data_IF_739281224390
#
_entry.id   IF_739281224390
#
_cell.length_a   1.000
_cell.length_b   1.000
_cell.length_c   1.000
_cell.angle_alpha   90.00
_cell.angle_beta   90.00
_cell.angle_gamma   90.00
#
_symmetry.space_group_name_H-M   'P 1'
#
loop_
_entity.id
_entity.type
_entity.pdbx_description
1 polymer ?
#
# COMPACT_ATOMS: atom_id res chain seq x y z
N UNK A 1 -7.68 6.60 -26.65
CA UNK A 1 -6.53 6.73 -25.75
C UNK A 1 -5.65 5.73 -26.15
N UNK A 2 -4.36 5.78 -26.63
CA UNK A 2 -4.07 4.69 -26.77
C UNK A 2 -2.57 4.34 -26.39
N UNK A 3 -2.96 3.20 -25.32
CA UNK A 3 -2.25 2.67 -24.69
C UNK A 3 -0.62 2.65 -25.41
N UNK A 4 0.64 3.32 -24.84
CA UNK A 4 1.63 2.94 -25.29
C UNK A 4 2.32 1.45 -25.03
N UNK A 5 2.12 0.29 -25.60
CA UNK A 5 2.79 -0.71 -24.92
C UNK A 5 4.76 -0.63 -25.33
N UNK A 6 5.56 -0.31 -24.09
CA UNK A 6 6.76 -0.82 -24.66
C UNK A 6 7.70 0.05 -23.75
N UNK A 7 7.35 -0.15 -22.86
CA UNK A 7 8.41 0.80 -21.69
C UNK A 7 8.99 -0.12 -20.39
N UNK A 8 9.24 -1.45 -20.76
CA UNK A 8 10.15 -2.15 -20.79
C UNK A 8 11.46 -1.38 -20.46
N UNK A 9 12.08 -1.45 -19.46
CA UNK A 9 13.06 -1.26 -19.09
C UNK A 9 14.09 0.60 -19.58
N UNK A 10 13.13 1.57 -19.26
CA UNK A 10 13.56 2.91 -19.46
C UNK A 10 14.11 3.27 -18.01
N UNK A 11 15.37 3.36 -17.76
CA UNK A 11 15.61 4.20 -16.42
C UNK A 11 15.04 5.43 -16.30
N UNK A 12 14.71 5.80 -15.41
CA UNK A 12 14.74 7.12 -14.87
C UNK A 12 14.86 7.71 -14.06
N UNK A 13 14.62 9.08 -13.74
CA UNK A 13 14.69 9.43 -12.44
C UNK A 13 13.66 10.04 -11.70
N UNK A 14 14.33 9.20 -10.47
CA UNK A 14 12.93 8.99 -9.42
C UNK A 14 13.51 9.46 -8.16
N UNK A 15 12.48 10.73 -7.86
CA UNK A 15 12.38 11.46 -7.00
C UNK A 15 11.62 11.13 -5.80
N UNK A 16 11.54 11.82 -4.14
CA UNK A 16 10.58 11.70 -3.43
C UNK A 16 10.71 12.61 -2.65
N UNK A 17 10.14 13.71 -2.55
CA UNK A 17 9.77 15.30 -1.35
C UNK A 17 8.77 15.49 -0.70
N UNK A 18 9.43 15.04 0.33
CA UNK A 18 8.10 16.28 1.76
C UNK A 18 8.04 16.85 1.57
N UNK A 19 6.83 17.73 2.48
CA UNK A 19 6.47 19.27 2.41
C UNK A 19 4.90 19.26 3.32
N UNK A 20 5.41 20.16 4.33
CA UNK A 20 4.34 20.49 5.25
C UNK A 20 2.98 21.02 4.59
N UNK A 21 2.20 20.27 4.43
CA UNK A 21 0.68 21.19 4.40
C UNK A 21 0.40 22.49 4.89
N UNK A 22 -0.08 23.07 3.76
CA UNK A 22 -0.15 24.72 3.89
C UNK A 22 -1.68 24.94 3.58
N UNK A 23 -2.42 23.75 3.20
CA UNK A 23 -4.51 24.02 2.55
C UNK A 23 -4.95 24.59 3.44
N UNK A 24 -5.75 25.17 3.89
CA UNK A 24 -7.00 25.74 4.95
C UNK A 24 -8.14 25.20 4.10
N UNK A 25 -8.51 24.14 5.00
CA UNK A 25 -9.57 22.96 5.10
C UNK A 25 -9.39 22.06 4.32
N UNK A 26 -10.10 21.19 3.75
CA UNK A 26 -10.19 19.77 3.21
C UNK A 26 -9.06 19.33 1.98
N UNK A 27 -7.90 18.98 2.66
CA UNK A 27 -7.14 18.58 1.89
C UNK A 27 -7.05 17.77 0.92
N UNK A 28 -8.48 16.97 0.58
CA UNK A 28 -8.89 15.82 -0.20
C UNK A 28 -9.48 16.75 -1.28
N UNK A 29 -10.68 18.09 -0.97
CA UNK A 29 -11.00 18.86 -2.11
C UNK A 29 -10.24 19.44 -2.88
N UNK A 30 -9.29 19.74 -2.20
CA UNK A 30 -8.26 20.70 -3.05
C UNK A 30 -7.11 19.80 -3.70
N UNK A 31 -6.76 18.58 -3.63
CA UNK A 31 -6.21 17.57 -4.16
C UNK A 31 -7.10 17.34 -5.51
N UNK A 32 -8.35 17.00 -5.14
CA UNK A 32 -9.21 16.49 -6.44
C UNK A 32 -9.90 17.39 -6.89
N UNK A 33 -9.49 18.79 -6.73
CA UNK A 33 -9.66 19.97 -7.53
C UNK A 33 -8.57 20.83 -8.45
N UNK A 34 -7.43 19.92 -8.27
CA UNK A 34 -6.29 20.19 -9.21
C UNK A 34 -6.05 19.16 -10.10
N UNK A 35 -6.58 17.82 -9.74
CA UNK A 35 -5.54 16.63 -10.46
C UNK A 35 -5.84 16.97 -11.83
N UNK A 36 -6.75 17.24 -12.48
CA UNK A 36 -6.76 17.68 -13.99
C UNK A 36 -5.92 18.38 -14.36
N UNK A 37 -5.20 19.82 -14.23
CA UNK A 37 -4.73 20.51 -13.91
C UNK A 37 -3.12 19.57 -13.79
N UNK A 38 -3.04 18.96 -12.62
CA UNK A 38 -1.93 18.33 -12.57
C UNK A 38 -1.23 17.22 -13.46
N UNK A 39 -2.82 16.23 -14.05
CA UNK A 39 -2.14 15.31 -14.67
C UNK A 39 -1.88 15.87 -16.29
N UNK A 40 -2.72 16.87 -16.83
CA UNK A 40 -2.12 17.29 -17.95
C UNK A 40 -0.80 17.87 -18.22
N UNK A 41 -0.40 18.80 -16.21
CA UNK A 41 1.53 18.82 -17.15
C UNK A 41 2.13 17.97 -16.96
N UNK A 42 2.09 17.03 -15.70
CA UNK A 42 2.93 15.55 -15.93
C UNK A 42 2.59 15.35 -17.26
N UNK A 43 1.58 14.80 -17.96
CA UNK A 43 1.40 14.35 -19.60
C UNK A 43 2.51 15.39 -19.91
N UNK A 44 2.19 16.64 -20.73
CA UNK A 44 3.34 17.56 -21.15
C UNK A 44 4.61 17.47 -20.89
N UNK A 45 5.02 17.43 -19.63
CA UNK A 45 6.46 17.29 -19.17
C UNK A 45 7.21 15.71 -19.53
N UNK A 46 6.39 14.97 -19.62
CA UNK A 46 6.97 13.21 -19.92
C UNK A 46 7.28 12.98 -18.21
N UNK A 47 6.40 12.92 -17.31
CA UNK A 47 6.74 12.71 -15.80
C UNK A 47 5.28 12.04 -15.30
N UNK A 48 5.59 10.84 -14.49
CA UNK A 48 4.89 10.62 -13.46
C UNK A 48 4.70 11.00 -12.29
N UNK A 49 3.39 11.09 -11.60
CA UNK A 49 3.83 11.23 -10.34
C UNK A 49 2.88 10.39 -9.87
N UNK A 50 2.71 10.54 -7.93
CA UNK A 50 2.23 9.74 -6.97
C UNK A 50 2.25 11.21 -5.81
N UNK A 51 1.02 11.62 -5.45
CA UNK A 51 0.69 11.95 -4.29
C UNK A 51 0.34 11.80 -3.24
N UNK A 52 0.85 11.85 -1.77
CA UNK A 52 0.25 11.44 -0.81
C UNK A 52 0.20 12.40 0.15
N UNK A 53 -1.00 12.89 1.07
CA UNK A 53 -1.19 13.63 2.13
C UNK A 53 -1.35 12.63 3.49
N UNK A 54 -0.74 12.91 4.61
CA UNK A 54 -0.88 12.52 5.43
C UNK A 54 -0.09 13.02 6.95
N UNK A 55 -1.14 13.24 7.65
CA UNK A 55 -0.72 14.13 9.18
C UNK A 55 -0.58 15.27 9.03
N UNK A 56 -1.05 16.43 7.97
CA UNK A 56 -0.52 17.69 7.31
C UNK A 56 0.61 18.02 6.88
N UNK A 57 1.40 16.77 6.36
CA UNK A 57 2.37 16.30 5.03
C UNK A 57 1.90 16.11 4.26
N UNK A 58 2.30 16.46 2.94
CA UNK A 58 2.40 15.95 1.41
C UNK A 58 4.02 15.56 1.24
N UNK A 59 4.18 14.28 0.94
CA UNK A 59 4.99 13.39 0.08
C UNK A 59 4.25 13.41 -1.59
N UNK A 60 5.20 13.45 -2.18
CA UNK A 60 5.37 13.69 -3.64
C UNK A 60 6.33 12.91 -4.56
N UNK A 61 6.32 11.66 -5.20
CA UNK A 61 7.01 10.95 -5.59
C UNK A 61 7.03 11.26 -7.20
N UNK A 62 7.87 11.33 -8.01
CA UNK A 62 8.34 12.13 -9.84
C UNK A 62 8.81 10.95 -10.19
N UNK A 63 8.63 10.17 -11.20
CA UNK A 63 9.40 9.41 -12.12
C UNK A 63 9.14 9.89 -13.44
N UNK A 64 10.03 10.08 -14.18
CA UNK A 64 10.46 10.66 -15.17
C UNK A 64 12.01 11.09 -15.99
N UNK A 65 12.13 11.51 -17.26
CA UNK A 65 13.50 12.58 -17.41
C UNK A 65 13.66 13.01 -16.45
N UNK A 66 15.46 13.55 -16.53
CA UNK A 66 15.73 14.48 -15.52
C UNK A 66 15.36 15.43 -16.14
N UNK A 67 15.03 16.47 -17.27
CA UNK A 67 14.59 17.54 -17.28
C UNK A 67 12.98 17.82 -16.74
N UNK A 68 12.21 16.68 -17.36
CA UNK A 68 10.83 16.81 -16.80
C UNK A 68 11.00 16.78 -14.85
N UNK A 69 11.29 15.81 -14.80
CA UNK A 69 11.38 15.75 -13.09
C UNK A 69 11.75 17.20 -12.67
N UNK A 70 12.89 17.73 -13.04
CA UNK A 70 13.67 19.05 -12.89
C UNK A 70 12.33 20.15 -12.58
N UNK A 71 11.65 19.99 -14.12
CA UNK A 71 11.30 20.93 -14.12
C UNK A 71 9.50 21.17 -13.49
N UNK A 72 8.77 19.06 -13.01
CA UNK A 72 7.94 19.22 -11.73
C UNK A 72 8.60 19.81 -10.44
N UNK A 73 9.71 19.32 -10.26
CA UNK A 73 9.75 19.71 -9.08
C UNK A 73 10.02 21.08 -8.76
N UNK A 74 10.44 21.96 -9.82
CA UNK A 74 10.15 23.68 -9.54
C UNK A 74 9.12 24.38 -9.39
N UNK A 75 7.97 23.47 -10.05
CA UNK A 75 6.37 24.00 -10.18
C UNK A 75 6.36 23.44 -8.60
N UNK A 76 6.05 22.69 -8.29
CA UNK A 76 6.26 22.29 -6.98
C UNK A 76 6.57 22.99 -5.67
N UNK A 77 8.07 23.31 -5.79
CA UNK A 77 8.46 24.19 -5.21
C UNK A 77 8.16 25.28 -5.11
N UNK A 78 7.42 26.15 -5.97
CA UNK A 78 6.92 27.57 -6.32
C UNK A 78 5.25 27.36 -5.73
N UNK A 79 4.45 25.94 -5.77
CA UNK A 79 3.55 25.93 -4.50
C UNK A 79 3.27 26.23 -3.63
N UNK A 80 2.00 27.85 -3.02
CA UNK A 80 1.68 28.33 -1.97
C UNK A 80 1.23 27.27 -1.09
N UNK A 81 0.43 26.24 -1.63
CA UNK A 81 -0.26 25.10 -0.81
C UNK A 81 0.66 24.02 0.18
N UNK A 82 1.99 24.02 0.14
CA UNK A 82 2.76 23.82 0.48
C UNK A 82 4.20 24.17 0.89
N UNK A 83 4.56 23.70 2.21
CA UNK A 83 5.84 24.41 2.96
C UNK A 83 7.25 23.91 3.01
N UNK A 84 8.07 24.29 3.00
CA UNK A 84 9.46 23.79 3.95
C UNK A 84 9.66 22.16 2.67
N UNK A 85 9.44 22.12 1.20
CA UNK A 85 9.94 21.33 0.67
C UNK A 85 11.01 20.73 0.41
N UNK A 86 11.30 19.00 1.20
CA UNK A 86 12.85 18.60 1.21
C UNK A 86 12.97 17.29 0.72
N UNK A 87 14.03 16.95 -0.06
CA UNK A 87 14.20 15.79 -0.56
C UNK A 87 14.56 15.14 0.29
N UNK A 88 13.52 13.61 0.35
CA UNK A 88 14.30 12.31 1.13
C UNK A 88 14.57 11.02 -0.06
N UNK A 89 14.30 11.44 -0.86
CA UNK A 89 15.03 10.03 -1.92
C UNK A 89 15.33 11.06 -3.05
N UNK A 90 16.39 10.25 -3.52
CA UNK A 90 16.85 10.49 -5.04
C UNK A 90 17.38 9.41 -5.49
N UNK A 91 17.05 8.86 -7.06
CA UNK A 91 17.60 7.36 -7.81
C UNK A 91 17.22 7.67 -8.74
N UNK A 92 17.99 6.64 -9.93
CA UNK A 92 17.85 6.26 -11.34
C UNK A 92 17.19 4.94 -10.95
N UNK A 93 16.32 4.64 -12.15
CA UNK A 93 16.25 3.27 -12.19
C UNK A 93 14.58 3.06 -13.12
N UNK A 94 14.43 1.61 -13.09
CA UNK A 94 12.75 1.81 -13.78
C UNK A 94 11.74 2.62 -13.16
N UNK A 95 10.76 2.74 -14.05
CA UNK A 95 9.51 3.30 -13.66
C UNK A 95 8.78 1.95 -13.13
N UNK A 96 8.08 2.92 -12.10
CA UNK A 96 7.17 1.95 -11.24
C UNK A 96 5.84 2.43 -11.56
N UNK A 97 5.37 3.64 -11.02
CA UNK A 97 4.19 4.82 -11.32
C UNK A 97 3.85 4.41 -12.98
N UNK A 98 2.37 3.87 -12.93
CA UNK A 98 2.36 3.55 -14.71
C UNK A 98 1.19 4.76 -15.06
N UNK A 99 0.56 5.51 -13.87
CA UNK A 99 -0.42 6.60 -14.48
C UNK A 99 0.72 7.94 -14.10
N UNK A 100 -0.01 9.05 -15.01
CA UNK A 100 0.01 10.78 -15.01
C UNK A 100 0.36 11.10 -13.64
N UNK A 101 -0.81 10.90 -12.93
CA UNK A 101 -1.01 11.61 -11.27
C UNK A 101 -2.04 10.19 -10.99
N UNK A 102 -1.45 10.10 -8.92
CA UNK A 102 -1.87 9.20 -8.67
C UNK A 102 -2.11 10.02 -7.27
N UNK A 103 -3.21 10.06 -6.87
CA UNK A 103 -3.65 10.57 -5.31
C UNK A 103 -3.88 9.63 -4.19
N UNK A 104 -3.08 9.86 -2.97
CA UNK A 104 -3.41 9.06 -1.85
C UNK A 104 -3.77 10.05 -0.52
N UNK A 105 -4.42 10.10 0.49
CA UNK A 105 -4.89 10.28 1.70
C UNK A 105 -4.71 9.36 2.30
N UNK A 106 -4.33 9.93 3.55
CA UNK A 106 -5.04 8.83 4.86
C UNK A 106 -4.97 9.41 6.05
N UNK A 107 -5.86 8.86 6.55
CA UNK A 107 -6.31 9.49 7.72
C UNK A 107 -6.49 8.57 8.79
N UNK A 108 -5.38 8.95 9.82
CA UNK A 108 -4.68 8.27 10.82
C UNK A 108 -5.16 9.47 12.16
N UNK A 109 -4.90 8.24 13.52
CA UNK A 109 -5.04 9.73 14.55
C UNK A 109 -3.54 10.22 15.03
N UNK A 110 -2.35 10.04 13.74
CA UNK A 110 -1.27 10.61 13.87
C UNK A 110 -1.50 12.38 14.46
N UNK A 111 -0.28 12.85 14.99
CA UNK A 111 -0.26 14.14 14.73
C UNK A 111 1.14 14.73 13.76
N UNK A 112 0.96 16.07 13.63
CA UNK A 112 2.19 16.67 12.28
C UNK A 112 3.12 16.18 12.88
N UNK A 113 3.58 16.43 14.14
CA UNK A 113 4.89 16.26 15.16
C UNK A 113 5.14 14.57 15.07
N UNK A 114 4.57 13.90 14.91
CA UNK A 114 4.82 12.39 15.04
C UNK A 114 5.27 11.85 13.58
N UNK A 115 4.46 12.72 12.41
CA UNK A 115 5.27 12.58 11.61
C UNK A 115 6.33 12.91 11.00
N UNK A 116 6.44 14.22 11.04
CA UNK A 116 7.94 14.93 11.13
C UNK A 116 9.30 13.92 11.65
N UNK A 117 8.77 13.69 13.15
CA UNK A 117 9.90 12.64 13.51
C UNK A 117 9.79 11.37 13.35
N UNK A 118 9.24 10.77 12.28
CA UNK A 118 9.53 9.47 11.44
C UNK A 118 10.38 10.06 10.05
N UNK A 119 10.01 11.10 9.38
CA UNK A 119 10.72 12.14 8.59
C UNK A 119 12.60 12.25 8.79
N UNK A 120 12.38 12.67 10.02
CA UNK A 120 13.86 12.54 10.67
C UNK A 120 14.37 11.30 10.73
N UNK A 121 13.71 9.90 11.10
CA UNK A 121 14.64 9.27 11.17
C UNK A 121 14.68 8.29 9.77
N UNK A 122 13.92 8.50 9.04
CA UNK A 122 14.69 8.31 7.96
C UNK A 122 15.63 9.03 7.29
N UNK A 123 15.61 9.89 7.51
CA UNK A 123 16.41 10.82 6.96
C UNK A 123 17.81 10.18 7.22
N UNK A 124 18.29 9.88 8.82
CA UNK A 124 19.24 9.52 9.38
C UNK A 124 19.74 7.96 8.92
N UNK A 125 18.99 7.32 8.73
CA UNK A 125 18.90 5.93 8.05
C UNK A 125 19.48 5.80 6.49
N UNK A 126 18.36 6.34 5.54
CA UNK A 126 18.66 6.38 4.68
C UNK A 126 20.36 7.30 4.20
N UNK A 127 20.60 8.32 5.00
CA UNK A 127 22.15 9.31 4.66
C UNK A 127 22.95 8.41 4.66
N UNK A 128 22.90 6.83 5.16
CA UNK A 128 23.97 5.64 5.09
C UNK A 128 24.39 4.86 3.87
N UNK A 129 22.92 4.66 2.72
CA UNK A 129 23.45 3.81 1.86
C UNK A 129 22.11 3.78 0.63
N UNK A 130 21.14 4.64 0.41
CA UNK A 130 20.91 5.37 -0.48
C UNK A 130 20.43 3.95 -1.47
N UNK A 131 19.84 2.76 -0.91
CA UNK A 131 19.47 1.96 -1.67
C UNK A 131 17.88 1.35 -1.89
N UNK A 132 17.26 1.97 -0.77
CA UNK A 132 16.07 1.85 -0.47
C UNK A 132 15.01 2.47 -2.20
N UNK A 133 14.14 1.18 -2.35
CA UNK A 133 13.29 1.62 -3.30
C UNK A 133 12.77 2.55 -3.15
N UNK A 134 12.12 3.46 -3.75
CA UNK A 134 11.00 4.98 -3.39
C UNK A 134 9.89 4.07 -2.95
N UNK A 135 8.83 2.84 -3.31
CA UNK A 135 7.86 1.97 -3.19
C UNK A 135 8.21 1.89 -1.70
N UNK A 136 9.37 1.29 -1.04
CA UNK A 136 9.50 1.02 0.08
C UNK A 136 9.77 1.94 1.04
N UNK A 137 9.98 3.10 0.84
CA UNK A 137 9.96 4.60 2.04
C UNK A 137 8.59 4.91 1.59
N UNK A 138 7.63 4.69 0.34
CA UNK A 138 6.57 5.00 0.16
C UNK A 138 5.53 4.46 1.42
N UNK A 139 5.93 3.04 1.72
CA UNK A 139 5.05 2.25 2.98
C UNK A 139 5.61 2.30 4.08
N UNK A 140 6.72 3.10 4.32
CA UNK A 140 7.55 3.17 5.64
C UNK A 140 6.55 4.66 5.98
N UNK A 141 5.68 5.40 4.77
CA UNK A 141 5.60 6.90 5.28
C UNK A 141 3.92 6.61 5.58
N UNK A 142 3.21 5.93 5.11
CA UNK A 142 2.07 5.46 5.22
C UNK A 142 1.93 4.04 5.94
N UNK A 143 3.13 3.93 7.11
CA UNK A 143 3.03 2.88 8.19
C UNK A 143 2.90 3.88 9.38
N UNK A 144 2.02 3.30 10.68
CA UNK A 144 1.96 4.12 11.87
C UNK A 144 2.96 4.25 12.69
N UNK A 145 3.01 5.36 13.92
CA UNK A 145 4.12 5.90 14.25
C UNK A 145 5.10 4.87 15.38
N UNK A 146 4.01 4.00 15.63
CA UNK A 146 4.16 3.25 17.17
C UNK A 146 5.38 2.35 16.74
N UNK A 147 5.34 1.66 15.98
CA UNK A 147 6.38 0.98 15.25
C UNK A 147 7.84 1.57 14.55
N UNK A 148 7.71 2.00 14.69
CA UNK A 148 9.22 2.67 14.65
C UNK A 148 10.28 2.59 15.56
N UNK A 149 9.81 2.83 16.90
CA UNK A 149 10.39 2.98 17.72
C UNK A 149 11.03 2.32 19.04
N UNK A 150 11.37 0.83 18.60
CA UNK A 150 12.35 -0.08 19.31
C UNK A 150 13.82 0.79 19.40
N UNK A 151 13.91 0.99 20.28
CA UNK A 151 15.60 1.83 20.04
C UNK A 151 17.19 0.56 19.61
N UNK A 152 16.34 -0.52 19.44
CA UNK A 152 17.73 -1.23 18.42
C UNK A 152 17.67 -1.28 17.01
N UNK A 153 18.52 -0.54 16.57
CA UNK A 153 19.18 -0.01 15.10
C UNK A 153 19.28 -1.34 14.42
N UNK A 154 19.09 -2.88 14.96
CA UNK A 154 18.74 -4.14 14.19
C UNK A 154 17.74 -4.40 14.11
N UNK A 155 16.60 -3.95 14.63
CA UNK A 155 15.45 -4.65 14.19
C UNK A 155 14.48 -3.50 13.32
N UNK A 156 14.83 -3.79 11.89
CA UNK A 156 13.97 -3.95 10.71
C UNK A 156 12.88 -4.42 11.06
N UNK A 157 11.77 -4.12 11.90
CA UNK A 157 10.38 -5.38 12.21
C UNK A 157 9.91 -5.55 10.57
N UNK A 158 10.34 -6.99 10.43
CA UNK A 158 9.83 -6.91 8.91
C UNK A 158 8.36 -6.59 8.93
N UNK A 159 7.69 -6.25 8.02
CA UNK A 159 6.50 -5.63 8.03
C UNK A 159 5.75 -6.76 6.90
N UNK A 160 4.64 -7.34 7.61
CA UNK A 160 4.18 -8.87 6.73
C UNK A 160 2.79 -8.04 6.73
N UNK A 161 2.49 -7.68 4.97
CA UNK A 161 1.11 -6.95 4.69
C UNK A 161 0.23 -8.40 4.14
N UNK A 162 -1.09 -8.47 4.99
CA UNK A 162 -2.13 -9.25 4.81
C UNK A 162 -2.93 -8.23 4.13
N UNK A 163 -3.84 -8.81 3.21
CA UNK A 163 -4.76 -8.12 2.12
C UNK A 163 -6.10 -8.98 2.58
N UNK A 164 -7.29 -8.21 3.24
CA UNK A 164 -8.62 -8.85 3.25
C UNK A 164 -9.25 -8.35 2.24
N UNK A 165 -9.56 -9.08 1.11
CA UNK A 165 -10.67 -8.30 -0.05
C UNK A 165 -11.93 -9.31 0.46
N UNK A 166 -12.86 -8.19 0.31
CA UNK A 166 -14.31 -9.22 0.61
C UNK A 166 -15.29 -9.03 -1.04
N UNK A 167 -15.80 -10.05 -1.17
CA UNK A 167 -16.77 -10.25 -2.33
C UNK A 167 -18.16 -9.34 -2.12
N UNK A 168 -18.31 -8.82 -1.33
CA UNK A 168 -19.86 -7.87 -0.22
C UNK A 168 -18.88 -6.87 -0.07
N UNK A 169 -20.40 -5.94 0.67
CA UNK A 169 -20.18 -4.29 0.56
C UNK A 169 -19.37 -3.66 1.49
N UNK A 170 -19.17 -4.90 2.62
CA UNK A 170 -18.33 -4.02 4.01
C UNK A 170 -17.53 -5.02 4.60
N UNK A 171 -17.88 -6.56 4.60
CA UNK A 171 -16.88 -7.41 5.21
C UNK A 171 -15.60 -7.30 5.59
N UNK A 172 -14.97 -7.19 4.76
CA UNK A 172 -12.99 -6.64 4.80
C UNK A 172 -13.17 -5.67 5.72
N UNK A 173 -14.20 -4.50 6.00
CA UNK A 173 -13.94 -3.39 6.84
C UNK A 173 -14.31 -3.70 7.93
N UNK A 174 -15.35 -4.15 8.21
CA UNK A 174 -15.68 -4.72 9.52
C UNK A 174 -14.86 -5.80 9.93
N UNK A 175 -13.90 -6.85 9.43
CA UNK A 175 -13.38 -7.74 9.91
C UNK A 175 -11.88 -6.74 10.35
N UNK A 176 -11.64 -6.21 9.68
CA UNK A 176 -10.19 -5.01 10.03
C UNK A 176 -10.93 -3.88 11.12
N UNK A 177 -11.83 -3.37 11.55
CA UNK A 177 -12.12 -2.60 12.88
C UNK A 177 -12.36 -3.61 13.70
N UNK A 178 -13.11 -4.74 13.63
CA UNK A 178 -13.62 -5.78 14.96
C UNK A 178 -11.85 -6.14 15.45
N UNK A 179 -11.11 -6.38 14.40
CA UNK A 179 -9.50 -6.87 14.82
C UNK A 179 -9.21 -5.45 15.44
N UNK A 180 -8.87 -4.58 14.99
CA UNK A 180 -8.32 -3.26 15.32
C UNK A 180 -9.00 -2.96 16.96
N UNK A 181 -10.31 -3.02 17.32
CA UNK A 181 -10.77 -2.66 18.31
C UNK A 181 -10.37 -4.09 19.44
N UNK A 182 -10.16 -5.32 19.46
CA UNK A 182 -9.86 -6.21 19.96
C UNK A 182 -8.32 -6.17 20.34
N UNK A 183 -7.60 -5.66 19.36
CA UNK A 183 -6.02 -5.27 19.76
C UNK A 183 -5.96 -4.22 20.65
N UNK A 184 -6.79 -3.29 20.43
CA UNK A 184 -6.67 -1.98 21.31
C UNK A 184 -5.69 -0.72 20.16
N UNK A 185 -5.87 -1.46 19.01
CA UNK A 185 -5.09 -0.68 17.68
C UNK A 185 -5.88 0.03 16.24
N UNK A 186 -5.41 1.36 16.55
CA UNK A 186 -5.94 2.04 15.65
C UNK A 186 -5.98 1.63 14.21
N UNK A 187 -7.39 2.14 13.68
CA UNK A 187 -7.69 1.93 12.36
C UNK A 187 -7.41 3.14 11.74
N UNK A 188 -6.80 3.09 10.25
CA UNK A 188 -6.33 4.20 10.19
C UNK A 188 -7.31 3.93 8.25
N UNK A 189 -7.91 5.45 7.69
CA UNK A 189 -8.20 5.32 6.82
C UNK A 189 -7.49 5.75 5.36
N UNK A 190 -7.78 5.03 4.47
CA UNK A 190 -6.75 5.52 3.09
C UNK A 190 -7.69 5.80 1.74
N UNK A 191 -7.93 7.02 1.00
CA UNK A 191 -8.72 6.85 -0.04
C UNK A 191 -7.43 7.30 -1.37
N UNK A 192 -8.03 6.66 -2.26
CA UNK A 192 -7.54 6.95 -3.58
C UNK A 192 -7.83 7.23 -4.73
N UNK A 193 -7.55 8.21 -5.18
CA UNK A 193 -7.97 8.78 -6.51
C UNK A 193 -6.63 8.92 -7.66
N UNK A 194 -7.18 8.84 -8.66
CA UNK A 194 -6.43 9.04 -10.41
C UNK A 194 -7.13 10.29 -10.86
N UNK A 195 -5.42 10.66 -11.86
CA UNK A 195 -5.83 12.28 -12.48
C UNK A 195 -6.82 12.26 -13.43
N UNK A 196 -8.03 11.10 -13.62
CA UNK A 196 -8.62 11.31 -15.08
C UNK A 196 -10.14 11.05 -13.83
N UNK A 197 -10.73 12.81 -14.23
CA UNK A 197 -11.42 13.36 -13.07
C UNK A 197 -13.47 11.98 -12.83
N UNK A 198 -13.01 11.69 -14.47
CA UNK A 198 -14.29 10.39 -14.63
C UNK A 198 -14.19 9.48 -13.50
N UNK A 199 -12.63 9.08 -13.31
CA UNK A 199 -12.11 7.50 -12.24
C UNK A 199 -13.10 7.70 -11.59
N UNK A 200 -13.50 6.47 -11.01
CA UNK A 200 -14.19 6.41 -9.30
C UNK A 200 -12.66 6.16 -8.29
N UNK A 201 -13.10 7.61 -7.48
CA UNK A 201 -12.14 6.76 -6.27
C UNK A 201 -12.19 5.63 -5.25
N UNK A 202 -11.50 5.56 -4.70
CA UNK A 202 -11.43 4.01 -4.21
C UNK A 202 -11.09 3.99 -2.10
N UNK A 203 -11.86 3.49 -1.64
CA UNK A 203 -10.89 3.56 -0.20
C UNK A 203 -10.64 2.23 -0.03
N UNK A 204 -9.48 2.51 1.14
CA UNK A 204 -9.05 1.05 2.32
C UNK A 204 -9.29 1.59 3.54
N UNK A 205 -9.25 0.48 4.17
CA UNK A 205 -8.99 0.72 5.57
C UNK A 205 -7.42 -0.18 6.06
N UNK A 206 -6.97 0.38 6.77
CA UNK A 206 -5.89 -0.77 7.69
C UNK A 206 -5.62 -1.04 9.09
N UNK A 207 -5.27 -1.44 9.54
CA UNK A 207 -4.77 -1.98 10.75
C UNK A 207 -3.15 -2.44 11.12
N UNK A 208 -2.25 -1.87 12.20
CA UNK A 208 -1.19 -2.77 12.27
C UNK A 208 -1.21 -2.99 13.39
N UNK A 209 -1.30 -4.87 13.55
CA UNK A 209 -0.71 -5.45 14.72
C UNK A 209 0.40 -5.50 14.69
N UNK A 210 0.94 -5.25 16.21
CA UNK A 210 2.09 -5.75 16.51
C UNK A 210 2.05 -7.13 16.94
N UNK A 211 3.36 -7.83 16.69
CA UNK A 211 3.74 -9.93 16.75
C UNK A 211 5.21 -9.45 17.62
N UNK A 212 5.46 -10.63 17.74
CA UNK A 212 6.82 -10.80 18.44
C UNK A 212 7.70 -9.92 18.03
N UNK A 213 8.12 -10.30 16.79
CA UNK A 213 9.03 -9.91 16.07
C UNK A 213 8.90 -9.13 14.64
N UNK A 214 6.96 -8.77 14.32
CA UNK A 214 7.26 -8.06 13.10
C UNK A 214 5.94 -7.19 13.18
N UNK A 215 5.47 -6.63 12.65
CA UNK A 215 3.99 -6.05 12.57
C UNK A 215 3.31 -6.61 10.71
N UNK A 216 2.27 -7.00 11.70
CA UNK A 216 0.98 -7.34 10.47
C UNK A 216 0.79 -6.16 10.03
N UNK A 217 0.59 -5.91 8.95
CA UNK A 217 -0.75 -4.85 8.40
C UNK A 217 -1.94 -5.69 8.09
N UNK A 218 -2.93 -5.67 8.49
CA UNK A 218 -4.06 -6.45 7.86
C UNK A 218 -4.57 -5.14 7.38
N UNK A 219 -4.77 -4.83 5.61
CA UNK A 219 -5.71 -4.23 4.96
C UNK A 219 -7.18 -4.47 4.20
N UNK A 220 -8.06 -4.15 4.85
CA UNK A 220 -9.26 -4.32 3.45
C UNK A 220 -9.13 -3.10 2.31
N UNK A 221 -9.65 -4.06 1.67
CA UNK A 221 -10.17 -3.91 0.43
C UNK A 221 -11.44 -4.33 -0.45
N UNK A 222 -11.93 -3.23 -1.36
CA UNK A 222 -12.90 -3.71 -1.92
C UNK A 222 -12.27 -3.97 -3.36
N UNK A 223 -13.59 -5.26 -4.24
CA UNK A 223 -13.02 -5.40 -5.40
C UNK A 223 -12.59 -4.63 -6.47
N UNK A 224 -13.10 -3.49 -6.46
CA UNK A 224 -12.66 -2.29 -7.43
C UNK A 224 -11.76 -1.70 -7.03
N UNK A 225 -11.07 -1.59 -5.69
CA UNK A 225 -9.84 -0.94 -5.48
C UNK A 225 -8.71 -1.85 -5.66
N UNK A 226 -9.01 -3.43 -6.33
CA UNK A 226 -7.64 -3.63 -6.66
C UNK A 226 -6.74 -3.32 -8.17
N UNK A 227 -7.92 -2.83 -9.29
CA UNK A 227 -7.71 -2.30 -10.80
C UNK A 227 -7.14 -1.17 -9.99
N UNK A 228 -7.10 -0.44 -8.86
CA UNK A 228 -6.21 1.01 -8.73
C UNK A 228 -5.19 0.64 -8.63
N UNK A 229 -4.25 1.75 -9.46
CA UNK A 229 -3.13 1.81 -9.72
C UNK A 229 -1.54 1.76 -8.66
N UNK A 230 -2.18 2.67 -7.41
CA UNK A 230 -1.80 3.02 -6.09
C UNK A 230 -1.79 1.99 -4.90
N UNK A 231 -3.05 1.28 -5.12
CA UNK A 231 -3.40 -0.04 -4.57
C UNK A 231 -2.17 -1.08 -5.10
N UNK A 232 -2.61 -1.10 -6.04
CA UNK A 232 -1.55 -2.52 -7.15
C UNK A 232 0.27 -2.20 -6.65
N UNK A 233 0.72 -1.02 -6.49
CA UNK A 233 1.71 -0.38 -6.19
C UNK A 233 1.87 -0.97 -4.70
N UNK A 234 0.83 -0.84 -3.57
CA UNK A 234 1.21 -1.04 -2.13
C UNK A 234 1.38 -2.38 -1.78
N UNK A 235 0.39 -3.60 -2.90
CA UNK A 235 0.11 -4.61 -3.14
C UNK A 235 1.46 -5.04 -3.78
N UNK A 236 2.60 -4.29 -4.13
CA UNK A 236 3.74 -5.80 -4.54
C UNK A 236 4.56 -7.02 -4.09
N UNK A 237 4.34 -6.59 -2.47
CA UNK A 237 5.06 -7.10 -1.66
C UNK A 237 4.50 -8.20 -0.51
N UNK A 238 3.07 -8.20 -0.75
CA UNK A 238 2.04 -8.86 -0.21
C UNK A 238 2.42 -9.95 0.27
N UNK A 239 2.30 -10.69 1.19
CA UNK A 239 2.58 -12.05 1.50
C UNK A 239 1.16 -12.97 1.61
N UNK A 240 -0.07 -12.70 2.36
CA UNK A 240 -0.98 -12.97 2.34
C UNK A 240 -2.37 -12.30 1.60
N UNK A 241 -3.22 -12.71 0.50
CA UNK A 241 -4.82 -12.05 0.29
C UNK A 241 -5.72 -13.58 1.30
N UNK A 242 -6.08 -12.64 1.67
CA UNK A 242 -7.47 -13.02 2.23
C UNK A 242 -8.81 -12.81 1.56
N UNK A 243 -9.41 -14.17 0.85
CA UNK A 243 -10.69 -13.65 0.03
C UNK A 243 -12.04 -14.04 1.02
N UNK A 244 -13.26 -13.06 1.46
CA UNK A 244 -13.47 -12.98 2.23
C UNK A 244 -15.17 -13.45 1.65
N UNK A 245 -15.29 -14.42 1.11
CA UNK A 245 -16.73 -14.72 0.54
C UNK A 245 -17.62 -14.86 0.93
N UNK A 246 -18.83 -13.84 0.25
CA UNK A 246 -20.03 -13.96 0.93
C UNK A 246 -20.85 -15.08 0.37
N UNK A 247 -22.44 -14.63 0.22
CA UNK A 247 -23.73 -15.75 0.11
C UNK A 247 -23.43 -15.82 -1.42
N UNK A 248 -23.00 -15.01 -2.47
CA UNK A 248 -23.54 -15.51 -4.05
C UNK A 248 -22.22 -15.97 -4.55
N UNK A 249 -22.38 -16.82 -5.30
CA UNK A 249 -21.07 -17.86 -6.04
C UNK A 249 -20.67 -16.81 -6.88
N UNK A 250 -21.37 -16.52 -7.76
CA UNK A 250 -20.89 -15.01 -9.05
C UNK A 250 -20.10 -14.35 -8.48
N UNK A 251 -20.44 -13.29 -7.48
CA UNK A 251 -20.01 -12.76 -6.64
C UNK A 251 -18.19 -13.10 -6.31
N UNK A 252 -18.22 -14.48 -5.49
CA UNK A 252 -17.14 -15.34 -5.45
C UNK A 252 -16.39 -15.67 -6.08
N UNK A 253 -16.67 -15.85 -7.32
CA UNK A 253 -15.83 -15.81 -8.50
C UNK A 253 -15.34 -15.22 -9.63
N UNK A 254 -16.49 -13.85 -9.13
CA UNK A 254 -15.81 -12.36 -9.84
C UNK A 254 -14.85 -11.74 -9.08
N UNK A 255 -14.66 -11.99 -7.69
CA UNK A 255 -13.43 -11.67 -6.74
C UNK A 255 -12.42 -12.17 -7.34
N UNK A 256 -12.61 -13.90 -7.50
CA UNK A 256 -11.74 -14.80 -7.51
C UNK A 256 -10.79 -14.59 -8.90
N UNK A 257 -11.73 -13.79 -9.48
CA UNK A 257 -11.13 -13.58 -11.09
C UNK A 257 -10.41 -12.55 -11.37
N UNK A 258 -10.75 -11.36 -10.10
CA UNK A 258 -10.13 -10.04 -9.98
C UNK A 258 -9.06 -10.74 -9.37
N UNK A 259 -8.55 -10.73 -8.21
CA UNK A 259 -7.68 -11.60 -7.45
C UNK A 259 -6.49 -12.34 -8.61
N UNK A 260 -6.62 -13.04 -8.84
CA UNK A 260 -6.02 -13.93 -9.75
C UNK A 260 -5.50 -13.04 -10.99
N UNK A 261 -5.96 -12.07 -11.53
CA UNK A 261 -5.59 -11.00 -12.38
C UNK A 261 -4.45 -10.14 -11.47
N UNK A 262 -4.37 -9.54 -10.56
CA UNK A 262 -3.75 -8.81 -9.78
C UNK A 262 -2.34 -9.98 -9.55
N UNK A 263 -2.55 -11.12 -9.18
CA UNK A 263 -1.68 -12.48 -8.47
C UNK A 263 -0.54 -12.26 -10.15
N UNK A 264 -1.12 -12.43 -11.15
CA UNK A 264 -0.61 -12.60 -12.19
C UNK A 264 0.51 -11.36 -12.40
N UNK A 265 0.26 -10.16 -11.94
CA UNK A 265 1.14 -8.85 -11.85
C UNK A 265 2.20 -9.19 -10.37
N UNK A 266 1.96 -9.57 -9.95
CA UNK A 266 2.64 -9.38 -8.87
C UNK A 266 3.91 -10.15 -9.18
N UNK A 267 5.48 -9.98 -8.40
CA UNK A 267 6.79 -10.13 -8.43
C UNK A 267 6.96 -11.52 -7.95
N UNK A 268 6.10 -11.44 -6.26
CA UNK A 268 6.05 -12.15 -5.33
C UNK A 268 4.58 -12.80 -5.28
N UNK A 269 4.36 -14.37 -5.16
CA UNK A 269 3.44 -15.17 -5.18
C UNK A 269 2.79 -15.16 -3.60
N UNK A 270 1.82 -14.50 -3.34
CA UNK A 270 1.19 -14.87 -1.73
C UNK A 270 0.32 -15.88 -1.56
N UNK A 271 0.73 -16.26 -0.50
CA UNK A 271 -0.29 -17.09 -0.19
C UNK A 271 -1.79 -16.86 -0.18
N UNK A 272 -2.80 -17.83 -0.92
CA UNK A 272 -4.18 -17.49 -0.58
C UNK A 272 -5.05 -17.88 0.32
N UNK A 273 -5.70 -17.28 1.21
CA UNK A 273 -6.41 -18.29 2.23
C UNK A 273 -8.50 -17.61 1.28
N UNK A 274 -8.67 -18.67 1.91
CA UNK A 274 -10.20 -18.43 1.39
C UNK A 274 -11.27 -18.76 2.77
N UNK A 275 -12.14 -17.40 2.71
CA UNK A 275 -13.03 -18.08 3.97
C UNK A 275 -14.36 -17.35 3.64
N UNK A 276 -15.13 -18.46 3.75
CA UNK A 276 -16.36 -18.46 2.95
C UNK A 276 -17.62 -19.19 4.05
N UNK A 277 -18.99 -19.28 4.06
CA UNK A 277 -19.78 -20.19 5.05
C UNK A 277 -20.07 -21.21 4.34
N UNK A 278 -20.12 -20.80 2.87
CA UNK A 278 -20.54 -22.32 2.08
C UNK A 278 -19.63 -22.85 1.27
N UNK A 279 -19.51 -24.03 1.69
CA UNK A 279 -18.55 -24.74 0.48
C UNK A 279 -18.38 -24.81 -1.24
N UNK A 280 -19.77 -24.50 -1.79
CA UNK A 280 -19.63 -24.87 -2.91
C UNK A 280 -19.05 -22.69 -3.36
N UNK A 281 -19.18 -21.89 -2.30
CA UNK A 281 -18.54 -20.30 -2.60
C UNK A 281 -17.12 -20.67 -2.65
N UNK A 282 -16.36 -21.18 -2.14
CA UNK A 282 -15.39 -21.75 -1.91
C UNK A 282 -14.44 -22.67 -2.96
N UNK A 283 -15.01 -23.53 -3.69
CA UNK A 283 -14.83 -24.41 -4.73
C UNK A 283 -14.75 -23.28 -5.73
N UNK A 284 -15.61 -22.80 -5.94
CA UNK A 284 -16.12 -21.96 -7.30
C UNK A 284 -14.50 -20.79 -7.19
N UNK A 285 -14.22 -20.25 -6.07
CA UNK A 285 -13.43 -19.48 -6.29
C UNK A 285 -12.17 -19.65 -6.31
N UNK A 286 -12.21 -21.00 -6.09
CA UNK A 286 -11.08 -21.77 -6.11
C UNK A 286 -10.50 -22.74 -7.73
N UNK A 287 -11.61 -22.75 -8.32
CA UNK A 287 -11.48 -23.11 -9.57
C UNK A 287 -11.20 -22.11 -10.14
N UNK A 288 -11.28 -20.62 -10.39
CA UNK A 288 -10.90 -19.60 -10.96
C UNK A 288 -9.77 -19.47 -10.74
N UNK A 289 -9.40 -19.88 -9.60
CA UNK A 289 -7.62 -19.10 -8.59
C UNK A 289 -6.70 -20.46 -9.28
N UNK A 290 -7.34 -21.44 -9.28
CA UNK A 290 -6.38 -22.29 -9.67
C UNK A 290 -5.27 -22.29 -10.99
N UNK A 291 -5.73 -21.63 -11.42
CA UNK A 291 -4.71 -21.16 -12.79
C UNK A 291 -3.35 -20.18 -12.58
N UNK A 292 -3.52 -19.74 -11.45
CA UNK A 292 -2.86 -18.29 -10.86
C UNK A 292 -2.13 -18.20 -9.76
N UNK A 293 -2.53 -19.24 -8.49
CA UNK A 293 -1.81 -19.85 -7.39
C UNK A 293 -1.61 -21.00 -7.27
N UNK A 294 -0.57 -22.17 -6.69
CA UNK A 294 -0.65 -23.02 -6.44
C UNK A 294 -0.61 -23.09 -4.82
N UNK A 295 -0.63 -22.04 -3.75
CA UNK A 295 -0.76 -21.87 -2.22
C UNK A 295 -2.23 -21.21 -2.25
N UNK A 296 -2.98 -22.22 -2.04
CA UNK A 296 -4.75 -22.09 -1.74
C UNK A 296 -5.26 -22.66 -0.19
N UNK A 297 -5.50 -22.16 0.21
CA UNK A 297 -5.78 -22.88 1.89
C UNK A 297 -7.02 -22.50 2.57
N UNK A 298 -8.46 -23.08 2.71
CA UNK A 298 -9.55 -22.62 3.09
C UNK A 298 -9.15 -22.23 4.91
N UNK A 299 -9.76 -21.06 4.93
CA UNK A 299 -9.63 -20.98 6.76
C UNK A 299 -11.33 -21.25 7.04
N UNK A 300 -11.76 -21.47 7.88
CA UNK A 300 -13.01 -21.42 9.05
C UNK A 300 -13.42 -20.01 9.57
N UNK A 301 -14.29 -19.41 8.72
CA UNK A 301 -14.83 -17.90 8.69
C UNK A 301 -15.41 -17.49 10.40
N UNK A 302 -15.45 -18.79 11.17
CA UNK A 302 -16.00 -18.51 12.52
C UNK A 302 -14.18 -18.27 13.61
N UNK A 303 -13.02 -18.97 12.91
CA UNK A 303 -12.14 -18.35 13.13
C UNK A 303 -11.67 -16.73 12.81
N UNK A 304 -11.98 -16.39 11.83
CA UNK A 304 -11.25 -14.92 11.82
C UNK A 304 -12.35 -14.15 12.52
N UNK A 305 -13.66 -14.25 12.93
CA UNK A 305 -14.25 -13.34 13.52
C UNK A 305 -14.40 -13.59 14.85
N UNK A 306 -13.57 -14.71 15.08
CA UNK A 306 -13.77 -15.18 17.12
C UNK A 306 -12.29 -15.06 17.66
N UNK A 307 -10.75 -15.36 16.19
CA UNK A 307 -9.53 -15.22 16.88
C UNK A 307 -9.29 -14.02 17.47
N UNK A 308 -8.13 -14.43 18.76
CA UNK A 308 -7.71 -13.04 19.22
C UNK A 308 -6.26 -12.98 18.12
N UNK A 309 -5.66 -11.75 18.15
CA UNK A 309 -4.65 -11.61 16.96
C UNK A 309 -3.64 -12.27 16.68
N UNK A 310 -2.77 -12.79 17.93
CA UNK A 310 -2.01 -14.03 17.75
C UNK A 310 -2.56 -14.98 17.07
N UNK A 311 -3.86 -15.76 17.12
CA UNK A 311 -4.84 -16.90 16.42
C UNK A 311 -4.57 -16.76 15.05
N UNK A 312 -5.38 -15.73 14.76
CA UNK A 312 -5.52 -15.04 13.69
C UNK A 312 -3.79 -14.67 12.86
N UNK A 313 -2.90 -14.54 13.47
CA UNK A 313 -1.62 -14.42 13.17
C UNK A 313 -1.29 -15.41 12.54
N UNK A 314 -1.19 -16.51 13.54
CA UNK A 314 -0.76 -17.87 13.20
C UNK A 314 -1.19 -18.52 11.99
N UNK A 315 -2.82 -18.45 11.73
CA UNK A 315 -3.45 -18.86 10.63
C UNK A 315 -3.21 -17.99 9.23
N UNK A 316 -3.26 -17.31 9.58
CA UNK A 316 -2.76 -15.89 8.01
C UNK A 316 -1.37 -16.62 7.60
N UNK A 317 -0.77 -16.48 8.86
CA UNK A 317 0.92 -16.96 7.89
C UNK A 317 1.49 -18.01 7.60
N UNK A 318 0.85 -18.84 8.45
CA UNK A 318 1.35 -20.21 8.88
C UNK A 318 2.62 -20.23 9.67
N UNK A 319 2.73 -21.97 10.16
CA UNK A 319 3.65 -21.97 11.26
C UNK A 319 5.21 -22.67 10.11
N UNK A 320 4.89 -22.24 8.73
CA UNK A 320 6.21 -22.34 7.86
C UNK A 320 7.51 -21.90 7.47
N UNK A 321 7.35 -21.02 8.51
CA UNK A 321 8.82 -19.36 8.81
C UNK A 321 9.28 -19.82 9.96
N UNK A 322 9.35 -20.85 10.37
CA UNK A 322 10.90 -21.56 11.30
C UNK A 322 12.15 -21.34 11.03
N UNK A 323 12.33 -21.78 9.25
CA UNK A 323 13.38 -22.00 8.82
C UNK A 323 14.12 -21.16 8.28
N UNK A 324 14.11 -19.34 8.43
CA UNK A 324 14.64 -18.45 7.66
C UNK A 324 15.32 -17.69 8.42
N UNK A 325 15.96 -18.12 10.11
CA UNK A 325 16.71 -17.45 11.39
C UNK A 325 17.47 -18.50 11.53
N UNK A 326 18.60 -19.05 10.58
CA UNK A 326 19.42 -18.95 10.39
C UNK A 326 21.06 -18.36 9.83
N UNK A 327 20.85 -17.27 10.80
CA UNK A 327 22.05 -16.44 10.34
C UNK A 327 23.18 -17.58 10.84
N UNK A 328 24.40 -17.92 9.96
CA UNK A 328 25.52 -18.64 10.67
C UNK A 328 26.32 -17.78 11.67
N UNK A 329 26.73 -17.98 13.00
CA UNK A 329 27.51 -17.75 13.97
C UNK A 329 28.95 -17.29 13.20
N UNK A 330 29.34 -16.92 12.39
CA UNK A 330 30.61 -16.63 12.03
C UNK A 330 31.81 -15.54 13.34
N UNK A 331 31.78 -16.24 14.68
CA UNK A 331 32.69 -16.45 15.32
C UNK A 331 33.48 -16.96 15.03
N UNK A 332 35.26 -16.48 14.06
CA UNK A 332 36.22 -17.52 14.02
C UNK A 332 37.07 -16.37 13.43
#
# INVERSE_FOLDING_TARGET
>A
MTFIPGLGHTSVLRVICASVSMVDGSVMEELLAMREQVSAFNIAVGVRSALLHSSGWFFQWYEGSVEGVNKALRVAQADPRHGRMQTLHRSVGPATLDEPLQIATTHSADKPTDLARRLFRLKQGQALEGTAQPHELWMQLVAPPGLMGSETAESALVQRHVVAVTSGNSGAVDLVRSIGQRAGAHVTYQRFASGAPKAADVGAVYVDLPGSFHVMRLQALSRRSLSHPMVRLMLRDVQCVLLLLGEHVDSSRALAGDVGTLLQRLALRPSLRLAGACPGNAGAARECLHASSSDISDLDPAMLWQAGPDALFRSLLGTRHRERAEIPALIG
#
